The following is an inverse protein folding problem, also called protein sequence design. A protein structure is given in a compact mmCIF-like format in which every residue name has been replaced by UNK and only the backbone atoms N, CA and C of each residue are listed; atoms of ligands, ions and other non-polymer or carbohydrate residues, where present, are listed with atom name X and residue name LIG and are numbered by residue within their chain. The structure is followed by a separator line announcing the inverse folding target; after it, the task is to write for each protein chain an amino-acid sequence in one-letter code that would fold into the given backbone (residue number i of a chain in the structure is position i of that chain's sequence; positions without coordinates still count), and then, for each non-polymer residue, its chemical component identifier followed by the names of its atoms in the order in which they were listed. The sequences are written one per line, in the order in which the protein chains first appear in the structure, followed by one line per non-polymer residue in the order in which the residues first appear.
data_IF_010001839416
#
_entry.id   IF_010001839416
#
_cell.length_a   1.000
_cell.length_b   1.000
_cell.length_c   1.000
_cell.angle_alpha   90.00
_cell.angle_beta   90.00
_cell.angle_gamma   90.00
#
_symmetry.space_group_name_H-M   'P 1'
#
loop_
_entity.id
_entity.type
_entity.pdbx_description
1 polymer ?
#
# COMPACT_ATOMS: atom_id res chain seq x y z
N UNK A 1 4.59 3.80 -5.23
CA UNK A 1 4.81 3.50 -6.68
C UNK A 1 4.97 5.15 -6.41
N UNK A 2 5.57 5.56 -8.10
CA UNK A 2 5.22 7.08 -8.74
C UNK A 2 4.43 7.18 -9.29
N UNK A 3 3.10 8.20 -8.77
CA UNK A 3 2.44 8.87 -9.75
C UNK A 3 2.57 9.17 -11.30
N UNK A 4 1.87 9.19 -12.09
CA UNK A 4 2.01 10.03 -13.47
C UNK A 4 1.22 11.39 -13.27
N UNK A 5 1.95 12.60 -13.80
CA UNK A 5 3.05 12.35 -14.63
C UNK A 5 4.50 12.65 -14.07
N UNK A 6 4.49 13.16 -12.86
CA UNK A 6 5.30 13.11 -12.24
C UNK A 6 6.38 12.27 -11.50
N UNK A 7 6.16 11.30 -12.15
CA UNK A 7 7.55 10.11 -11.77
C UNK A 7 8.49 9.84 -11.61
N UNK A 8 9.30 10.64 -12.85
CA UNK A 8 10.71 10.92 -12.91
C UNK A 8 11.02 12.30 -11.50
N UNK A 9 10.44 13.17 -11.85
CA UNK A 9 10.95 14.12 -10.25
C UNK A 9 10.88 13.52 -9.65
N UNK A 10 9.67 12.37 -8.54
CA UNK A 10 9.34 11.79 -7.91
C UNK A 10 10.70 10.73 -7.64
N UNK A 11 11.24 9.82 -8.52
CA UNK A 11 11.99 9.34 -8.25
C UNK A 11 13.44 9.86 -8.32
N UNK A 12 13.74 10.85 -8.80
CA UNK A 12 14.80 12.04 -8.35
C UNK A 12 15.05 12.68 -7.17
N UNK A 13 13.49 12.99 -6.68
CA UNK A 13 13.67 13.67 -4.74
C UNK A 13 13.68 12.16 -4.16
N UNK A 14 13.34 11.24 -4.24
CA UNK A 14 13.18 9.98 -2.88
C UNK A 14 14.72 9.21 -3.04
N UNK A 15 15.30 9.49 -4.59
CA UNK A 15 16.28 8.99 -4.65
C UNK A 15 17.67 9.84 -3.60
N UNK A 16 17.76 11.55 -4.02
CA UNK A 16 18.40 12.34 -3.48
C UNK A 16 17.90 12.75 -1.90
N UNK A 17 17.21 11.82 -1.65
CA UNK A 17 16.44 11.91 0.33
C UNK A 17 17.21 11.14 1.01
N UNK A 18 17.67 9.93 0.45
CA UNK A 18 18.09 8.99 1.06
C UNK A 18 19.53 8.62 0.54
N UNK A 19 20.56 9.01 0.61
CA UNK A 19 21.83 8.91 0.22
C UNK A 19 22.78 7.55 0.74
N UNK A 20 22.92 6.62 0.52
CA UNK A 20 24.02 5.55 0.51
C UNK A 20 23.23 4.49 1.43
N UNK A 21 21.30 5.13 2.21
CA UNK A 21 20.51 4.20 2.82
C UNK A 21 19.48 3.42 1.96
N UNK A 22 18.80 3.70 1.16
CA UNK A 22 17.76 3.29 -0.05
C UNK A 22 18.37 3.52 -1.46
N UNK A 23 18.71 2.54 -1.97
CA UNK A 23 18.62 2.60 -3.52
C UNK A 23 17.37 2.18 -4.32
N UNK A 24 17.63 3.26 -5.27
CA UNK A 24 16.59 3.26 -6.43
C UNK A 24 15.96 1.98 -6.85
N UNK A 25 15.41 1.15 -7.49
CA UNK A 25 15.23 -0.16 -8.25
C UNK A 25 13.39 0.56 -8.59
N UNK A 26 13.17 0.78 -10.34
CA UNK A 26 12.49 0.90 -11.06
C UNK A 26 11.77 -0.06 -11.78
N UNK A 27 10.16 -0.39 -12.13
CA UNK A 27 9.65 -1.17 -13.07
C UNK A 27 8.67 -0.71 -13.05
N UNK A 28 8.71 0.03 -14.83
CA UNK A 28 8.12 0.25 -15.69
C UNK A 28 6.76 -0.19 -16.40
N UNK A 29 5.19 0.39 -15.90
CA UNK A 29 4.14 -0.27 -16.02
C UNK A 29 3.24 0.26 -16.97
N UNK A 30 2.31 -0.23 -17.41
CA UNK A 30 0.93 0.29 -17.97
C UNK A 30 0.14 0.48 -16.37
N UNK A 31 0.14 1.59 -16.15
CA UNK A 31 -1.00 1.86 -14.53
C UNK A 31 -2.13 3.04 -14.91
N UNK A 32 -3.45 2.29 -15.24
CA UNK A 32 -4.50 3.00 -15.34
C UNK A 32 -4.45 4.06 -16.85
N UNK A 33 -4.30 3.33 -17.87
CA UNK A 33 -3.67 3.92 -19.04
C UNK A 33 -2.48 4.82 -19.35
N UNK A 34 -1.87 4.68 -18.51
CA UNK A 34 -0.35 5.07 -18.77
C UNK A 34 0.60 5.20 -18.50
N UNK A 35 1.59 5.43 -18.63
CA UNK A 35 3.33 4.73 -18.52
C UNK A 35 3.67 5.31 -17.11
N UNK A 36 4.01 4.65 -16.29
CA UNK A 36 4.62 5.14 -14.84
C UNK A 36 5.92 4.28 -14.84
N UNK A 37 6.04 3.95 -13.13
CA UNK A 37 6.83 2.87 -12.52
C UNK A 37 6.36 2.58 -11.25
N UNK A 38 7.01 1.67 -11.01
CA UNK A 38 6.44 0.95 -9.29
C UNK A 38 8.01 1.07 -9.11
N UNK A 39 8.26 1.63 -7.31
CA UNK A 39 9.61 1.40 -7.23
C UNK A 39 9.56 0.28 -6.25
N UNK A 40 10.56 -0.47 -6.41
CA UNK A 40 11.35 -1.53 -5.40
C UNK A 40 12.53 -1.23 -4.85
N UNK A 41 12.66 -0.13 -3.97
CA UNK A 41 14.30 0.16 -3.62
C UNK A 41 14.79 -0.59 -2.28
N UNK A 42 15.81 -1.12 -2.52
CA UNK A 42 16.68 -1.53 -1.48
C UNK A 42 16.73 -0.60 -0.42
N UNK A 43 16.63 -0.67 1.22
CA UNK A 43 16.15 0.19 1.91
C UNK A 43 17.68 -1.06 3.00
N UNK A 44 18.15 -0.13 3.68
CA UNK A 44 19.50 -0.73 4.38
C UNK A 44 18.85 -0.94 5.24
N UNK A 45 18.28 -2.09 6.24
CA UNK A 45 17.59 -2.21 7.36
C UNK A 45 18.56 -1.86 8.53
N UNK A 46 17.90 -0.45 9.39
CA UNK A 46 18.96 -0.01 11.05
C UNK A 46 17.80 -0.84 12.24
N UNK A 47 16.69 0.30 11.87
CA UNK A 47 15.73 -0.17 13.43
C UNK A 47 14.33 0.40 12.35
N UNK A 48 13.22 -0.38 12.90
CA UNK A 48 11.50 -0.50 12.69
C UNK A 48 11.36 1.53 12.44
N UNK A 49 11.98 1.97 13.56
CA UNK A 49 11.15 3.50 13.94
C UNK A 49 11.88 4.39 12.67
N UNK A 50 13.03 3.69 12.10
CA UNK A 50 13.92 4.65 10.99
C UNK A 50 13.28 3.86 9.59
N UNK A 51 12.63 2.64 9.36
CA UNK A 51 12.27 1.96 8.37
C UNK A 51 10.63 2.41 8.14
N UNK A 52 9.87 2.66 9.16
CA UNK A 52 8.48 3.46 9.20
C UNK A 52 8.64 5.31 9.05
N UNK A 53 9.90 5.83 9.24
CA UNK A 53 10.09 6.97 8.66
C UNK A 53 10.24 7.29 7.60
N UNK A 54 10.72 6.38 7.36
CA UNK A 54 11.39 6.41 5.72
C UNK A 54 10.01 6.01 4.52
N UNK A 55 8.96 5.31 4.76
CA UNK A 55 7.58 4.90 4.32
C UNK A 55 7.14 6.09 4.62
N UNK A 56 6.71 6.97 5.56
CA UNK A 56 6.05 8.17 5.79
C UNK A 56 6.43 9.13 5.08
N UNK A 57 8.04 9.19 4.99
CA UNK A 57 8.46 10.43 4.58
C UNK A 57 8.34 10.27 2.54
N UNK A 58 7.84 8.77 2.21
CA UNK A 58 7.84 8.77 0.87
C UNK A 58 6.23 9.58 0.42
N UNK A 59 5.05 8.63 1.60
CA UNK A 59 3.85 9.46 1.58
C UNK A 59 3.84 10.67 1.49
N UNK A 60 4.22 11.63 2.33
CA UNK A 60 4.43 13.20 2.63
C UNK A 60 5.08 13.71 1.53
N UNK A 61 5.86 13.10 0.64
CA UNK A 61 6.23 13.14 -0.53
C UNK A 61 5.17 12.96 -1.95
N UNK A 62 4.40 12.49 -1.87
CA UNK A 62 3.44 11.98 -2.77
C UNK A 62 3.51 10.50 -3.40
N UNK A 63 4.40 9.95 -3.02
CA UNK A 63 4.95 8.63 -3.37
C UNK A 63 4.40 7.21 -2.52
N UNK A 64 3.18 7.10 -2.81
CA UNK A 64 2.59 6.28 -2.44
C UNK A 64 2.96 4.80 -1.62
N UNK A 65 2.52 4.40 -0.69
CA UNK A 65 3.39 3.06 -0.49
C UNK A 65 2.41 2.23 0.06
N UNK A 66 2.48 0.93 -0.48
CA UNK A 66 1.83 -0.52 -0.48
C UNK A 66 2.54 -1.02 0.75
N UNK A 67 3.04 -0.83 1.96
CA UNK A 67 3.72 -1.43 3.00
C UNK A 67 4.20 -3.12 3.21
N UNK A 68 5.62 -3.50 2.67
CA UNK A 68 5.86 -4.27 2.76
C UNK A 68 6.74 -5.66 4.11
N UNK A 69 6.19 -4.54 4.66
CA UNK A 69 6.60 -5.19 6.38
C UNK A 69 5.28 -4.97 7.43
N UNK A 70 4.39 -5.59 6.49
CA UNK A 70 2.55 -6.05 7.34
C UNK A 70 2.19 -6.77 6.75
N UNK A 71 1.38 -7.93 7.85
CA UNK A 71 1.19 -8.71 7.80
C UNK A 71 -0.44 -8.86 7.26
N UNK A 72 -1.75 -7.88 7.44
CA UNK A 72 -2.85 -7.61 7.34
C UNK A 72 -2.89 -7.01 5.22
N UNK A 73 -4.35 -7.33 5.02
CA UNK A 73 -4.56 -6.90 3.87
C UNK A 73 -4.68 -5.16 3.35
N UNK A 74 -5.28 -4.33 4.72
CA UNK A 74 -5.73 -3.58 4.80
C UNK A 74 -4.06 -2.31 5.48
N UNK A 75 -3.34 -2.82 5.69
CA UNK A 75 -1.98 -2.55 6.29
C UNK A 75 -0.92 -2.46 5.25
N UNK A 76 -0.95 -3.43 4.57
CA UNK A 76 -0.41 -3.78 3.19
C UNK A 76 -0.29 -2.69 1.81
N UNK A 77 -2.13 -1.78 2.04
CA UNK A 77 -2.26 -1.29 1.00
C UNK A 77 -2.70 -1.01 -0.10
N UNK A 78 -2.14 -2.77 -0.40
CA UNK A 78 -2.90 -2.92 -1.78
C UNK A 78 -4.12 -3.41 -2.03
N UNK A 79 -4.61 -4.14 -1.02
CA UNK A 79 -6.26 -4.76 -0.98
C UNK A 79 -6.90 -3.89 -0.55
N UNK A 80 -8.07 -2.96 -0.83
CA UNK A 80 -8.81 -2.34 -0.22
C UNK A 80 -10.12 -3.48 0.51
N UNK A 81 -10.40 -2.99 2.29
CA UNK A 81 -11.64 -3.57 2.16
C UNK A 81 -12.37 -2.64 2.36
N UNK A 82 -13.66 -3.04 1.96
CA UNK A 82 -15.46 -2.68 1.54
C UNK A 82 -16.31 -3.74 2.01
N UNK A 83 -17.54 -3.30 2.51
CA UNK A 83 -18.88 -3.89 2.35
C UNK A 83 -19.04 -5.22 1.85
N UNK A 84 -18.43 -4.89 0.41
CA UNK A 84 -18.90 -6.15 -0.27
C UNK A 84 -18.06 -7.27 0.53
N UNK A 85 -16.31 -6.84 0.23
CA UNK A 85 -15.40 -7.50 0.49
C UNK A 85 -15.95 -8.77 1.93
N UNK A 86 -15.98 -7.45 3.07
CA UNK A 86 -16.69 -8.50 4.17
C UNK A 86 -18.10 -9.31 4.38
N UNK A 87 -18.77 -8.47 3.11
CA UNK A 87 -20.30 -9.57 2.74
C UNK A 87 -19.50 -10.95 2.29
N UNK A 88 -18.98 -11.27 0.95
CA UNK A 88 -18.22 -12.41 0.67
C UNK A 88 -17.53 -12.72 1.01
N UNK A 89 -16.38 -12.35 2.49
CA UNK A 89 -16.26 -13.28 3.19
C UNK A 89 -16.47 -13.85 3.82
N UNK A 90 -18.15 -13.25 5.17
CA UNK A 90 -18.62 -13.88 5.14
C UNK A 90 -19.28 -15.77 4.63
N UNK A 91 -19.87 -15.34 3.51
CA UNK A 91 -20.56 -15.77 2.52
C UNK A 91 -19.52 -17.33 2.26
N UNK A 92 -18.16 -17.15 2.05
CA UNK A 92 -17.43 -17.80 1.76
C UNK A 92 -16.84 -18.82 2.88
N UNK A 93 -16.46 -18.22 3.95
CA UNK A 93 -15.95 -18.49 5.27
C UNK A 93 -16.29 -17.86 6.49
N UNK A 94 -18.04 -18.44 6.98
CA UNK A 94 -18.88 -18.13 8.03
C UNK A 94 -17.86 -18.45 9.25
N UNK A 95 -17.16 -19.59 9.43
CA UNK A 95 -16.64 -19.68 10.79
C UNK A 95 -14.78 -18.97 10.77
N UNK A 96 -14.56 -18.61 9.62
CA UNK A 96 -13.29 -17.75 9.92
C UNK A 96 -12.14 -18.37 9.66
N UNK A 97 -12.22 -19.33 9.16
CA UNK A 97 -11.23 -20.56 9.38
C UNK A 97 -10.14 -20.13 8.13
N UNK A 98 -10.27 -19.58 7.00
CA UNK A 98 -9.24 -19.44 5.88
C UNK A 98 -8.86 -18.15 6.30
N UNK A 99 -7.52 -18.05 6.93
CA UNK A 99 -5.94 -17.67 6.83
C UNK A 99 -6.54 -16.76 7.77
N UNK A 100 -6.90 -16.91 8.93
CA UNK A 100 -7.20 -15.99 10.37
C UNK A 100 -6.25 -15.03 10.80
N UNK A 101 -6.38 -13.57 11.06
CA UNK A 101 -5.61 -12.74 11.38
C UNK A 101 -5.15 -12.21 9.68
N UNK A 102 -5.76 -12.14 8.68
CA UNK A 102 -5.06 -11.17 8.12
C UNK A 102 -6.06 -10.48 7.39
N UNK A 103 -7.07 -10.28 7.81
CA UNK A 103 -8.25 -9.21 7.61
C UNK A 103 -8.57 -8.39 8.65
N UNK A 104 -8.17 -7.18 9.02
CA UNK A 104 -8.27 -5.95 10.15
C UNK A 104 -9.64 -6.47 10.73
N UNK A 105 -10.58 -5.96 9.06
CA UNK A 105 -12.13 -5.53 9.40
C UNK A 105 -13.08 -7.09 9.84
N UNK A 106 -12.54 -7.89 9.48
CA UNK A 106 -13.34 -9.11 10.08
C UNK A 106 -12.76 -9.27 11.37
N UNK A 107 -11.46 -9.23 11.81
CA UNK A 107 -11.34 -9.77 13.40
C UNK A 107 -11.67 -8.62 14.09
N UNK A 108 -11.80 -7.60 13.95
CA UNK A 108 -12.29 -6.34 14.45
C UNK A 108 -13.66 -5.48 13.71
N UNK A 109 -14.93 -5.43 13.97
CA UNK A 109 -16.07 -4.74 13.71
C UNK A 109 -15.41 -2.96 13.92
N UNK A 110 -14.97 -3.00 14.47
CA UNK A 110 -14.70 -1.35 15.00
C UNK A 110 -13.48 -0.55 14.23
N UNK A 111 -12.89 -1.23 13.23
CA UNK A 111 -11.53 -0.84 12.51
C UNK A 111 -12.36 -0.35 11.36
N UNK A 112 -11.96 1.09 10.91
CA UNK A 112 -12.65 2.07 10.21
C UNK A 112 -11.48 1.68 8.86
N UNK A 113 -12.35 0.82 8.08
CA UNK A 113 -11.77 0.41 6.69
C UNK A 113 -11.98 1.67 5.57
N UNK A 114 -13.45 2.44 5.90
CA UNK A 114 -13.23 3.50 4.84
C UNK A 114 -12.34 4.45 4.67
N UNK A 115 -11.44 4.54 5.31
CA UNK A 115 -9.98 5.40 5.26
C UNK A 115 -9.69 5.76 3.77
N UNK A 116 -9.38 6.94 3.49
CA UNK A 116 -9.63 7.71 2.36
C UNK A 116 -7.98 7.04 1.47
N UNK A 117 -7.41 6.30 1.75
CA UNK A 117 -6.06 5.94 1.50
C UNK A 117 -5.77 5.26 -0.37
N UNK A 118 -4.45 5.53 -0.60
CA UNK A 118 -4.90 5.06 -1.81
C UNK A 118 -4.69 3.44 -1.90
N UNK A 119 -5.23 2.97 -2.24
CA UNK A 119 -4.76 0.84 -2.73
C UNK A 119 -4.94 1.08 -3.94
N UNK A 120 -3.90 0.07 -4.16
CA UNK A 120 -3.72 -0.59 -5.30
C UNK A 120 -5.25 -1.41 -6.11
N UNK A 121 -5.71 -2.50 -5.37
CA UNK A 121 -6.67 -3.41 -5.31
C UNK A 121 -8.20 -2.36 -5.10
N UNK A 122 -8.57 -1.36 -5.52
CA UNK A 122 -9.71 -0.65 -4.88
C UNK A 122 -10.84 -1.45 -4.76
N UNK A 123 -12.05 -1.17 -3.49
CA UNK A 123 -13.03 -2.14 -3.44
C UNK A 123 -14.08 -1.79 -4.84
N UNK A 124 -14.83 -2.89 -4.96
CA UNK A 124 -16.16 -2.77 -5.67
C UNK A 124 -16.74 -2.40 -5.38
N UNK A 125 -16.99 -1.27 -4.05
CA UNK A 125 -18.51 -0.42 -3.78
C UNK A 125 -18.49 0.91 -4.53
N UNK A 126 -19.35 1.13 -5.80
CA UNK A 126 -19.55 2.24 -5.88
C UNK A 126 -19.60 3.54 -4.97
N UNK A 127 -19.56 4.35 -5.49
CA UNK A 127 -19.67 5.62 -4.80
C UNK A 127 -21.13 5.94 -5.35
N UNK A 128 -22.10 5.90 -3.93
CA UNK A 128 -23.66 6.02 -4.59
C UNK A 128 -24.00 7.75 -4.51
#
# INVERSE_FOLDING_TARGET
FYPFPNQLALVEKMDAMFPGEVFSHLEFVRLDGNITCFGLPLVKFTTEARLDEIVRLHEANGCPIFNPHRYTLEEGGMKQTDAVQLAFKRETDPQGLLNPGKMIAWENPDYDYRSGRTFLFRGLQKVG
#
